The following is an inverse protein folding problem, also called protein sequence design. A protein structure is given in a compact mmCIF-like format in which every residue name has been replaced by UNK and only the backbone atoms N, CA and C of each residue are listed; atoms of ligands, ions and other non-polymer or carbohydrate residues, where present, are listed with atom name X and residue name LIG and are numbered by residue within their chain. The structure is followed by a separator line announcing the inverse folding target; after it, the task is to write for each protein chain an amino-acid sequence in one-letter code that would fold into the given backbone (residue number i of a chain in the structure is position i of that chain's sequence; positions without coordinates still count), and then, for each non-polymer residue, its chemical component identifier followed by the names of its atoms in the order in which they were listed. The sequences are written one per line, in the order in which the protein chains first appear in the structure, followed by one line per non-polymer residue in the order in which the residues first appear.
data_IF_996940122441
#
_entry.id   IF_996940122441
#
_cell.length_a   1.000
_cell.length_b   1.000
_cell.length_c   1.000
_cell.angle_alpha   90.00
_cell.angle_beta   90.00
_cell.angle_gamma   90.00
#
_symmetry.space_group_name_H-M   'P 1'
#
loop_
_entity.id
_entity.type
_entity.pdbx_description
1 polymer ?
#
# COMPACT_ATOMS: atom_id res chain seq x y z
N UNK A 1 -6.04 5.61 4.21
CA UNK A 1 -6.40 5.87 3.03
C UNK A 1 -6.95 7.47 2.93
N UNK A 2 -7.69 8.22 3.99
CA UNK A 2 -8.22 9.28 3.24
C UNK A 2 -6.56 10.36 3.80
N UNK A 3 -5.93 10.22 4.81
CA UNK A 3 -4.69 10.93 4.79
C UNK A 3 -3.88 10.91 3.93
N UNK A 4 -3.47 9.90 3.08
CA UNK A 4 -2.82 9.89 2.05
C UNK A 4 -3.52 11.10 0.27
N UNK A 5 -4.66 10.85 0.34
CA UNK A 5 -5.86 11.73 -0.34
C UNK A 5 -5.46 13.20 0.24
N UNK A 6 -5.30 13.94 1.59
CA UNK A 6 -5.28 14.94 1.85
C UNK A 6 -3.37 15.40 2.15
N UNK A 7 -2.88 14.48 2.03
CA UNK A 7 -1.85 14.88 1.90
C UNK A 7 -0.73 13.54 1.87
N UNK A 8 -0.10 13.28 0.53
CA UNK A 8 0.33 12.23 -0.46
C UNK A 8 1.72 11.57 -0.03
N UNK A 9 2.28 13.15 0.81
CA UNK A 9 3.71 13.01 1.42
C UNK A 9 3.92 12.62 2.66
N UNK A 10 2.45 11.67 3.23
CA UNK A 10 2.77 10.88 4.23
C UNK A 10 2.50 9.57 4.24
N UNK A 11 2.26 9.01 2.89
CA UNK A 11 2.78 7.54 3.00
C UNK A 11 3.72 7.46 1.33
N UNK A 12 5.19 6.92 2.20
CA UNK A 12 6.06 6.56 1.17
C UNK A 12 5.63 5.58 0.14
N UNK A 13 5.25 5.83 -0.94
CA UNK A 13 4.98 4.18 -2.13
C UNK A 13 6.24 4.03 -3.08
N UNK A 14 5.91 2.92 -3.23
CA UNK A 14 6.69 1.93 -4.32
C UNK A 14 5.96 1.35 -5.33
N UNK A 15 6.54 1.40 -6.30
CA UNK A 15 5.49 0.79 -7.85
C UNK A 15 5.90 -0.78 -7.31
N UNK A 16 4.79 -1.73 -7.49
CA UNK A 16 5.11 -3.28 -7.37
C UNK A 16 4.37 -4.09 -8.33
N UNK A 17 4.41 -5.46 -8.94
CA UNK A 17 3.50 -6.11 -9.48
C UNK A 17 2.83 -7.34 -8.48
N UNK A 18 1.14 -6.47 -8.11
CA UNK A 18 0.17 -7.42 -7.45
C UNK A 18 -0.69 -8.22 -7.82
N UNK A 19 -0.68 -9.33 -7.45
CA UNK A 19 -2.19 -9.94 -8.11
C UNK A 19 -3.13 -10.39 -6.42
N UNK A 20 -3.90 -11.32 -6.16
CA UNK A 20 -5.04 -11.58 -5.47
C UNK A 20 -5.09 -12.56 -5.91
N UNK A 21 -4.96 -13.74 -4.44
CA UNK A 21 -5.13 -15.07 -4.48
C UNK A 21 -6.36 -15.40 -4.57
N UNK A 22 -6.88 -15.66 -5.51
CA UNK A 22 -8.07 -15.91 -5.38
C UNK A 22 -8.66 -17.55 -5.43
N UNK A 23 -7.88 -18.69 -5.53
CA UNK A 23 -7.58 -19.96 -5.06
C UNK A 23 -8.50 -20.54 -3.67
N UNK A 24 -8.69 -21.14 -3.50
CA UNK A 24 -9.06 -21.68 -2.03
C UNK A 24 -8.08 -22.60 -1.25
N UNK A 25 -8.02 -22.37 -0.03
CA UNK A 25 -6.90 -22.74 0.63
C UNK A 25 -6.44 -21.57 1.37
N UNK A 26 -5.00 -21.62 2.09
CA UNK A 26 -4.54 -21.63 3.21
C UNK A 26 -4.34 -19.67 2.97
N UNK A 27 -3.98 -19.53 1.91
CA UNK A 27 -4.23 -17.96 0.72
C UNK A 27 -5.10 -16.83 0.49
N UNK A 28 -6.21 -17.89 0.29
CA UNK A 28 -7.05 -17.20 -0.07
C UNK A 28 -7.31 -15.93 0.61
N UNK A 29 -7.30 -14.80 -1.24
CA UNK A 29 -7.45 -13.30 -0.60
C UNK A 29 -6.27 -12.40 -0.15
N UNK A 30 -5.17 -13.07 0.01
CA UNK A 30 -3.63 -12.44 -0.04
C UNK A 30 -3.50 -11.96 -1.46
N UNK A 31 -3.18 -10.72 -0.59
CA UNK A 31 -2.40 -9.60 -2.04
C UNK A 31 -0.65 -10.10 -2.13
N UNK A 32 -0.56 -10.53 -2.91
CA UNK A 32 0.77 -11.02 -3.59
C UNK A 32 1.61 -10.12 -4.09
N UNK A 33 2.81 -9.78 -3.62
CA UNK A 33 3.45 -8.43 -4.06
C UNK A 33 4.40 -9.61 -4.85
N UNK A 34 5.23 -9.47 -6.54
CA UNK A 34 6.34 -9.63 -6.83
C UNK A 34 7.64 -8.76 -6.37
N UNK A 35 8.27 -9.19 -6.09
CA UNK A 35 9.61 -8.56 -5.72
C UNK A 35 10.78 -9.16 -5.76
N UNK A 36 10.90 -10.13 -6.66
CA UNK A 36 11.65 -11.04 -7.23
C UNK A 36 12.60 -10.10 -8.02
N UNK A 37 13.90 -10.25 -8.52
CA UNK A 37 15.15 -9.74 -9.20
C UNK A 37 14.92 -10.36 -10.10
N UNK A 38 14.69 -11.86 -10.14
CA UNK A 38 14.60 -12.62 -11.30
C UNK A 38 13.21 -13.50 -11.65
N UNK A 39 13.00 -14.29 -12.46
CA UNK A 39 11.89 -15.03 -12.96
C UNK A 39 10.31 -14.74 -12.43
N UNK A 40 10.78 -13.17 -12.83
CA UNK A 40 9.48 -12.40 -12.52
C UNK A 40 7.97 -12.26 -12.73
N UNK A 41 7.12 -12.64 -12.41
CA UNK A 41 5.82 -12.56 -13.16
C UNK A 41 5.57 -11.46 -14.03
N UNK A 42 5.08 -11.64 -15.11
CA UNK A 42 5.11 -10.54 -16.96
C UNK A 42 3.61 -9.96 -16.59
N UNK A 43 2.43 -10.80 -16.16
CA UNK A 43 1.07 -10.32 -16.34
C UNK A 43 0.39 -9.93 -15.21
N UNK A 44 1.32 -9.73 -14.35
CA UNK A 44 0.77 -8.94 -12.87
C UNK A 44 0.26 -7.18 -13.15
N UNK A 45 -0.43 -6.78 -12.80
CA UNK A 45 -0.68 -5.60 -13.11
C UNK A 45 0.34 -4.29 -11.86
N UNK A 46 1.14 -3.74 -12.34
CA UNK A 46 1.75 -2.66 -11.58
C UNK A 46 1.13 -1.38 -10.71
N UNK A 47 0.94 -1.09 -9.31
CA UNK A 47 0.51 -0.72 -8.75
C UNK A 47 1.48 0.08 -7.88
N UNK A 48 0.88 0.94 -6.88
CA UNK A 48 1.48 1.94 -6.03
C UNK A 48 1.24 1.22 -4.84
N UNK A 49 1.95 1.23 -3.68
CA UNK A 49 1.92 -0.31 -2.83
C UNK A 49 2.29 1.08 -1.73
N UNK A 50 1.90 1.21 -0.80
CA UNK A 50 2.18 1.91 0.85
C UNK A 50 3.34 0.95 1.66
N UNK A 51 4.93 1.76 1.47
CA UNK A 51 5.73 0.99 2.23
C UNK A 51 6.51 1.42 3.52
N UNK A 52 5.64 2.65 3.81
CA UNK A 52 6.26 3.10 5.24
C UNK A 52 5.29 4.84 5.15
N UNK A 53 5.29 4.80 6.52
CA UNK A 53 4.03 6.36 6.95
C UNK A 53 4.75 7.43 7.99
N UNK A 54 4.78 8.95 7.55
CA UNK A 54 4.89 9.43 8.67
C UNK A 54 3.77 9.31 9.66
N UNK A 55 4.06 9.20 10.84
CA UNK A 55 2.37 8.43 11.73
C UNK A 55 2.72 10.12 12.70
N UNK A 56 3.91 10.63 13.02
CA UNK A 56 3.87 11.56 13.99
C UNK A 56 3.35 12.72 12.57
N UNK A 57 3.14 12.91 11.80
CA UNK A 57 2.44 13.98 11.03
C UNK A 57 0.93 13.49 10.82
N UNK A 58 0.66 12.20 10.46
CA UNK A 58 -0.76 11.77 10.38
C UNK A 58 -1.41 11.94 11.63
N UNK A 59 -0.95 11.72 12.23
CA UNK A 59 -1.81 12.48 13.77
C UNK A 59 -1.85 13.62 14.24
N UNK A 60 -0.76 14.54 13.94
CA UNK A 60 -1.17 15.66 13.76
C UNK A 60 -2.09 15.92 13.04
N UNK A 61 -2.41 15.36 12.08
CA UNK A 61 -3.45 16.17 11.15
C UNK A 61 -4.85 15.83 11.36
N UNK A 62 -4.94 14.44 12.39
CA UNK A 62 -5.98 13.71 12.53
C UNK A 62 -6.50 15.25 13.89
N UNK A 63 -5.28 15.16 14.46
CA UNK A 63 -5.80 16.57 15.69
C UNK A 63 -6.76 17.23 15.70
N UNK A 64 -5.79 18.06 14.71
CA UNK A 64 -6.26 19.30 14.17
C UNK A 64 -7.45 19.29 13.19
N UNK A 65 -7.76 17.97 13.04
CA UNK A 65 -8.97 18.33 12.27
C UNK A 65 -10.33 17.71 13.31
N UNK A 66 -10.19 17.40 14.43
CA UNK A 66 -11.35 16.97 15.20
C UNK A 66 -11.16 17.70 16.60
N UNK A 67 -10.03 18.34 17.01
CA UNK A 67 -10.15 18.99 18.44
C UNK A 67 -10.38 20.76 18.19
N UNK A 68 -10.69 20.80 16.78
CA UNK A 68 -10.83 22.52 16.52
C UNK A 68 -12.21 22.55 17.50
#
# INVERSE_FOLDING_TARGET
AIGYLIDPTLIKTRVAKVGVETKDGLTLGMTVRDDRHHHVWEHLPEINIGIDADYARFLKLIINLVLK
#
